data_IF_394754477575
#
_entry.id   IF_394754477575
#
_cell.length_a   1.000
_cell.length_b   1.000
_cell.length_c   1.000
_cell.angle_alpha   90.00
_cell.angle_beta   90.00
_cell.angle_gamma   90.00
#
_symmetry.space_group_name_H-M   'P 1'
#
loop_
_entity.id
_entity.type
_entity.pdbx_description
1 polymer ?
#
# COMPACT_ATOMS: atom_id res chain seq x y z
N UNK A 1 0.57 5.43 -13.83
CA UNK A 1 -0.59 4.91 -14.62
C UNK A 1 -1.81 4.23 -14.12
N UNK A 2 -1.27 2.56 -13.78
CA UNK A 2 -0.77 1.87 -15.22
C UNK A 2 -2.70 1.09 -15.33
N UNK A 3 -2.35 0.13 -14.96
CA UNK A 3 -3.56 -0.90 -14.81
C UNK A 3 -5.25 -0.58 -14.50
N UNK A 4 -5.13 0.32 -13.65
CA UNK A 4 -6.44 0.60 -13.65
C UNK A 4 -6.88 2.33 -14.78
N UNK A 5 -6.21 2.56 -15.10
CA UNK A 5 -5.83 3.41 -16.20
C UNK A 5 -6.27 3.04 -17.40
N UNK A 6 -5.40 1.69 -17.89
CA UNK A 6 -5.60 0.89 -18.99
C UNK A 6 -7.08 0.40 -18.98
N UNK A 7 -7.57 -0.12 -17.82
CA UNK A 7 -8.85 -0.30 -17.98
C UNK A 7 -9.55 0.54 -18.16
N UNK A 8 -10.06 1.78 -18.07
CA UNK A 8 -10.52 2.72 -18.29
C UNK A 8 -10.70 2.94 -20.19
N UNK A 9 -9.30 2.98 -20.46
CA UNK A 9 -8.99 3.45 -21.72
C UNK A 9 -9.23 2.44 -23.03
N UNK A 10 -9.42 0.85 -22.48
CA UNK A 10 -10.40 -0.46 -22.65
C UNK A 10 -11.90 -0.11 -23.44
N UNK A 11 -12.23 0.26 -21.87
CA UNK A 11 -13.99 0.69 -22.39
C UNK A 11 -13.93 2.02 -23.09
N UNK A 12 -13.27 2.80 -23.20
CA UNK A 12 -13.32 4.27 -24.09
C UNK A 12 -13.28 3.23 -25.63
N UNK A 13 -12.29 2.44 -25.64
CA UNK A 13 -11.80 2.41 -27.07
C UNK A 13 -13.36 1.46 -27.71
N UNK A 14 -13.44 0.88 -26.54
CA UNK A 14 -14.67 -0.42 -26.65
C UNK A 14 -16.04 -0.06 -27.58
N UNK A 15 -16.20 1.34 -26.98
CA UNK A 15 -17.56 2.62 -27.38
C UNK A 15 -16.95 3.12 -28.74
N UNK A 16 -15.50 3.43 -28.39
CA UNK A 16 -15.19 4.15 -29.80
C UNK A 16 -15.50 3.26 -31.32
N UNK A 17 -15.12 1.80 -30.82
CA UNK A 17 -15.00 0.92 -32.22
C UNK A 17 -16.85 0.80 -32.43
N UNK A 18 -17.18 0.74 -31.15
CA UNK A 18 -18.79 0.41 -31.64
C UNK A 18 -19.07 1.81 -32.53
N UNK A 19 -19.07 2.88 -31.94
CA UNK A 19 -19.43 4.06 -32.94
C UNK A 19 -18.62 4.32 -34.74
N UNK A 20 -17.74 3.64 -34.75
CA UNK A 20 -16.98 3.30 -35.92
C UNK A 20 -17.45 2.11 -37.11
N UNK A 21 -18.04 1.62 -36.32
CA UNK A 21 -18.27 0.28 -36.73
C UNK A 21 -19.80 -0.01 -37.16
N UNK A 22 -20.62 1.23 -36.46
CA UNK A 22 -22.18 1.15 -36.50
C UNK A 22 -22.66 1.47 -38.14
N UNK A 23 -23.82 0.97 -38.43
CA UNK A 23 -24.50 1.19 -40.08
C UNK A 23 -24.19 1.73 -41.19
N UNK A 24 -23.01 1.31 -41.38
CA UNK A 24 -22.46 2.32 -42.86
C UNK A 24 -20.98 1.28 -43.13
N UNK A 25 -20.55 0.31 -43.36
CA UNK A 25 -19.67 -0.53 -44.15
C UNK A 25 -19.67 -0.98 -45.30
N UNK A 26 -20.20 -0.58 -46.38
CA UNK A 26 -20.70 -1.02 -47.20
C UNK A 26 -19.66 -0.32 -48.69
N UNK A 27 -18.98 -1.03 -49.44
CA UNK A 27 -18.48 -0.68 -50.41
C UNK A 27 -19.52 0.08 -51.43
N UNK A 28 -19.12 1.15 -52.15
CA UNK A 28 -19.54 1.39 -53.24
C UNK A 28 -19.44 0.66 -54.33
N UNK A 29 -20.57 0.55 -55.35
CA UNK A 29 -21.03 0.07 -56.23
C UNK A 29 -20.66 0.95 -57.59
N UNK A 30 -20.25 0.21 -58.73
CA UNK A 30 -20.00 0.47 -59.73
C UNK A 30 -21.13 1.61 -60.91
N UNK A 31 -20.34 3.20 -60.39
CA UNK A 31 -21.67 3.72 -60.90
C UNK A 31 -22.02 5.06 -59.46
N UNK A 32 -21.63 4.91 -58.62
CA UNK A 32 -21.78 5.32 -57.19
C UNK A 32 -21.28 6.85 -57.37
N UNK A 33 -21.79 7.94 -56.68
CA UNK A 33 -20.87 9.08 -56.67
C UNK A 33 -19.24 8.88 -55.88
N UNK A 34 -18.25 9.04 -56.51
CA UNK A 34 -17.33 9.69 -55.80
C UNK A 34 -16.97 9.82 -54.37
N UNK A 35 -18.01 10.79 -53.85
CA UNK A 35 -17.49 11.39 -52.50
C UNK A 35 -18.24 10.40 -51.44
N UNK A 36 -18.83 9.22 -51.83
CA UNK A 36 -19.48 8.15 -51.09
C UNK A 36 -18.13 7.12 -50.84
N UNK A 37 -17.22 6.93 -52.31
CA UNK A 37 -16.39 5.83 -51.63
C UNK A 37 -15.12 7.15 -50.73
N UNK A 38 -15.24 7.97 -50.98
CA UNK A 38 -13.94 9.30 -50.28
C UNK A 38 -14.64 9.48 -48.64
N UNK A 39 -15.86 9.46 -48.46
CA UNK A 39 -16.38 9.13 -46.90
C UNK A 39 -16.03 8.20 -46.34
N UNK A 40 -16.14 6.97 -46.79
CA UNK A 40 -15.55 5.71 -46.44
C UNK A 40 -14.18 5.61 -46.19
N UNK A 41 -13.41 5.84 -47.32
CA UNK A 41 -11.81 6.10 -47.21
C UNK A 41 -11.75 7.10 -46.08
N UNK A 42 -12.26 8.06 -45.33
CA UNK A 42 -11.99 8.98 -44.05
C UNK A 42 -12.43 8.87 -43.03
N UNK A 43 -13.52 7.62 -42.95
CA UNK A 43 -14.14 6.80 -41.72
C UNK A 43 -12.65 6.21 -41.63
N UNK A 44 -11.89 5.32 -42.49
CA UNK A 44 -11.18 4.70 -42.22
C UNK A 44 -9.61 4.95 -41.86
N UNK A 45 -9.44 6.02 -42.76
CA UNK A 45 -7.99 7.02 -42.52
C UNK A 45 -8.38 7.68 -40.70
N UNK A 46 -9.44 8.02 -40.21
CA UNK A 46 -10.16 8.32 -39.00
C UNK A 46 -9.63 7.04 -37.82
N UNK A 47 -9.81 5.70 -38.19
CA UNK A 47 -9.89 4.30 -37.43
C UNK A 47 -8.24 4.25 -37.48
N UNK A 48 -7.52 4.38 -38.31
CA UNK A 48 -6.67 4.45 -38.51
C UNK A 48 -5.89 5.18 -37.61
N UNK A 49 -5.52 6.44 -37.79
CA UNK A 49 -5.58 8.03 -37.04
C UNK A 49 -5.51 7.58 -35.08
N UNK A 50 -6.60 7.59 -35.10
CA UNK A 50 -6.74 6.76 -33.45
C UNK A 50 -5.77 5.68 -32.91
N UNK A 51 -6.11 4.43 -33.73
CA UNK A 51 -5.00 3.57 -33.61
C UNK A 51 -3.39 3.97 -32.95
N UNK A 52 -3.11 4.91 -34.04
CA UNK A 52 -2.01 5.51 -34.46
C UNK A 52 -1.83 6.51 -32.96
N UNK A 53 -2.63 6.94 -32.66
CA UNK A 53 -2.56 8.01 -31.28
C UNK A 53 -2.47 7.42 -29.90
N UNK A 54 -3.45 6.27 -29.55
CA UNK A 54 -3.29 5.22 -28.48
C UNK A 54 -2.00 4.55 -28.81
N UNK A 55 -1.40 4.07 -29.50
CA UNK A 55 -0.14 3.48 -29.64
C UNK A 55 0.99 4.62 -29.18
N UNK A 56 0.83 5.93 -29.48
CA UNK A 56 1.64 6.61 -29.40
C UNK A 56 1.45 7.41 -28.65
N UNK A 57 0.27 7.81 -27.30
CA UNK A 57 0.29 7.66 -25.97
C UNK A 57 0.85 6.87 -25.11
N UNK A 58 0.85 5.58 -25.68
CA UNK A 58 1.79 4.49 -24.59
C UNK A 58 3.16 4.74 -24.60
N UNK A 59 4.00 5.88 -25.25
CA UNK A 59 5.36 6.02 -25.37
C UNK A 59 5.71 7.34 -25.07
N UNK A 60 5.10 8.23 -24.28
CA UNK A 60 5.50 9.74 -23.97
C UNK A 60 4.78 9.87 -22.69
N UNK A 61 5.02 9.24 -21.20
CA UNK A 61 3.90 9.49 -20.08
C UNK A 61 3.54 11.04 -19.66
N UNK A 62 4.57 11.86 -20.19
CA UNK A 62 4.24 13.20 -19.58
C UNK A 62 3.30 13.93 -20.67
N UNK A 63 2.54 13.73 -20.83
CA UNK A 63 1.09 13.81 -21.60
C UNK A 63 -0.39 14.43 -20.93
N UNK A 64 0.19 13.02 -19.74
CA UNK A 64 -1.09 12.78 -18.78
C UNK A 64 -1.59 14.12 -18.53
N UNK A 65 -1.15 14.45 -17.88
CA UNK A 65 -1.84 15.87 -16.91
C UNK A 65 -2.00 16.83 -18.05
N UNK A 66 -1.81 17.24 -19.10
CA UNK A 66 -2.47 18.32 -20.37
C UNK A 66 -3.76 17.44 -20.82
N UNK A 67 -3.70 16.20 -20.79
CA UNK A 67 -5.13 15.70 -21.46
C UNK A 67 -5.72 15.98 -20.68
N UNK A 68 -5.72 15.72 -19.18
CA UNK A 68 -6.86 16.18 -18.02
C UNK A 68 -7.41 17.90 -17.73
N UNK A 69 -6.30 18.91 -18.05
CA UNK A 69 -6.85 19.65 -17.85
C UNK A 69 -7.86 20.26 -19.74
N UNK A 70 -7.53 19.65 -20.61
CA UNK A 70 -7.99 19.66 -21.61
C UNK A 70 -10.00 19.22 -21.50
N UNK A 71 -9.73 18.12 -21.11
CA UNK A 71 -11.40 17.70 -20.63
C UNK A 71 -11.79 18.38 -20.12
N UNK A 72 -11.59 18.60 -18.56
CA UNK A 72 -12.08 19.88 -17.73
C UNK A 72 -12.73 21.33 -18.28
N UNK A 73 -12.41 21.18 -20.04
CA UNK A 73 -12.73 22.34 -20.41
C UNK A 73 -13.69 22.23 -21.37
N UNK A 74 -14.32 20.78 -21.55
CA UNK A 74 -15.16 20.63 -23.03
C UNK A 74 -16.64 20.64 -22.31
N UNK A 75 -17.09 21.85 -23.01
CA UNK A 75 -18.42 22.11 -22.50
C UNK A 75 -19.22 21.46 -23.90
N UNK A 76 -20.06 20.93 -24.39
CA UNK A 76 -20.88 20.80 -25.70
C UNK A 76 -22.59 21.53 -25.45
N UNK A 77 -22.05 22.66 -26.24
CA UNK A 77 -23.16 23.31 -27.08
C UNK A 77 -22.97 23.74 -28.57
N UNK A 78 -23.96 23.63 -29.25
CA UNK A 78 -23.47 23.31 -30.80
C UNK A 78 -23.09 22.15 -31.52
N UNK A 79 -23.69 21.94 -32.84
CA UNK A 79 -23.36 20.86 -33.54
C UNK A 79 -22.43 21.87 -34.77
N UNK A 80 -21.27 20.94 -35.02
CA UNK A 80 -20.62 21.28 -36.18
C UNK A 80 -19.99 19.57 -36.84
N UNK A 81 -20.02 19.75 -38.36
CA UNK A 81 -20.24 18.47 -39.17
C UNK A 81 -18.28 17.98 -39.43
N UNK A 82 -18.00 16.69 -39.25
CA UNK A 82 -16.77 16.12 -38.96
C UNK A 82 -16.31 16.27 -40.46
N UNK A 83 -15.19 16.41 -40.72
CA UNK A 83 -14.37 15.90 -42.03
C UNK A 83 -13.10 16.33 -41.81
N UNK A 84 -12.24 17.81 -41.95
CA UNK A 84 -11.11 17.94 -41.62
C UNK A 84 -10.11 17.47 -40.54
N UNK A 85 -10.73 17.27 -38.99
CA UNK A 85 -10.16 16.72 -38.08
C UNK A 85 -9.25 15.56 -37.94
N UNK A 86 -9.50 14.81 -38.89
CA UNK A 86 -8.80 13.72 -39.03
C UNK A 86 -6.90 13.89 -39.70
N UNK A 87 -7.03 14.86 -40.38
CA UNK A 87 -5.32 15.01 -41.10
C UNK A 87 -4.32 15.22 -40.74
N UNK A 88 -4.63 16.28 -39.84
CA UNK A 88 -3.72 17.01 -39.00
C UNK A 88 -3.53 16.22 -38.06
N UNK A 89 -3.53 15.47 -37.69
CA UNK A 89 -3.58 14.55 -36.21
C UNK A 89 -2.35 13.02 -37.10
N UNK A 90 -3.16 12.68 -37.94
CA UNK A 90 -2.50 11.47 -38.87
C UNK A 90 -0.92 12.42 -39.42
N UNK A 91 -0.26 13.52 -39.28
CA UNK A 91 0.41 13.46 -40.32
C UNK A 91 1.53 13.86 -39.15
N UNK A 92 1.44 14.78 -38.03
CA UNK A 92 2.18 15.13 -36.55
C UNK A 92 2.18 13.48 -35.70
N UNK A 93 1.60 12.64 -35.79
CA UNK A 93 1.76 11.17 -35.03
C UNK A 93 2.20 10.60 -35.99
N UNK A 94 2.71 11.28 -37.37
CA UNK A 94 3.68 9.60 -38.36
C UNK A 94 5.41 10.46 -38.14
N UNK A 95 5.59 11.38 -38.25
CA UNK A 95 6.39 11.43 -37.90
C UNK A 95 7.29 11.43 -36.45
N UNK A 96 6.79 10.97 -35.74
CA UNK A 96 7.30 10.39 -34.14
C UNK A 96 7.09 9.23 -34.09
N UNK A 97 6.85 8.37 -34.61
CA UNK A 97 6.70 6.81 -35.18
C UNK A 97 7.84 6.22 -35.69
N UNK A 98 8.39 6.87 -36.41
CA UNK A 98 9.72 5.98 -37.11
C UNK A 98 11.27 6.13 -36.38
N UNK A 99 11.12 6.73 -34.77
CA UNK A 99 12.25 6.45 -33.92
C UNK A 99 11.84 5.92 -33.28
N UNK A 100 11.08 4.27 -32.92
CA UNK A 100 10.58 3.67 -31.79
C UNK A 100 9.78 2.91 -32.61
N UNK A 101 10.50 1.46 -32.16
CA UNK A 101 9.36 0.29 -33.55
C UNK A 101 9.62 -1.69 -33.09
N UNK A 102 8.48 -2.10 -32.74
CA UNK A 102 8.15 -3.25 -33.13
C UNK A 102 6.75 -3.71 -33.42
N UNK A 103 6.34 -5.04 -33.20
CA UNK A 103 6.77 -6.34 -33.90
C UNK A 103 6.37 -7.50 -32.91
N UNK A 104 5.96 -8.29 -33.27
CA UNK A 104 5.20 -8.91 -34.44
C UNK A 104 3.94 -10.06 -34.88
N UNK A 105 3.87 -10.71 -35.68
CA UNK A 105 3.18 -11.48 -36.36
C UNK A 105 2.80 -13.34 -35.42
N UNK A 106 2.09 -14.35 -35.66
CA UNK A 106 1.07 -14.03 -36.01
C UNK A 106 0.25 -15.10 -35.56
N UNK A 107 -0.92 -15.75 -36.42
CA UNK A 107 -1.98 -16.78 -36.45
C UNK A 107 -3.20 -17.42 -36.32
N UNK A 108 -3.81 -17.29 -37.42
CA UNK A 108 -5.08 -17.94 -37.75
C UNK A 108 -5.64 -18.72 -36.65
N UNK A 109 -7.22 -19.60 -37.07
CA UNK A 109 -8.55 -19.74 -37.66
C UNK A 109 -9.23 -20.03 -36.63
N UNK A 110 -10.76 -20.32 -37.13
CA UNK A 110 -11.95 -19.37 -37.46
C UNK A 110 -13.14 -20.27 -37.49
N UNK A 111 -14.29 -19.61 -37.12
CA UNK A 111 -15.94 -19.87 -37.17
C UNK A 111 -16.49 -19.58 -36.75
N UNK A 112 -17.69 -19.28 -37.40
CA UNK A 112 -19.31 -18.29 -36.64
C UNK A 112 -20.12 -19.10 -36.12
N UNK A 113 -21.14 -18.55 -35.28
CA UNK A 113 -21.55 -18.90 -34.45
C UNK A 113 -23.44 -18.63 -34.75
N UNK A 114 -24.11 -19.69 -34.45
CA UNK A 114 -26.04 -20.23 -34.31
C UNK A 114 -26.27 -21.51 -33.84
N UNK A 115 -27.43 -21.42 -33.46
CA UNK A 115 -27.88 -22.95 -33.08
C UNK A 115 -27.43 -23.74 -32.10
N UNK A 116 -28.06 -24.75 -31.13
CA UNK A 116 -29.28 -24.43 -30.94
C UNK A 116 -29.50 -25.57 -29.53
N UNK A 117 -30.67 -25.11 -29.37
CA UNK A 117 -31.71 -26.39 -28.09
C UNK A 117 -31.12 -27.33 -27.95
N UNK A 118 -30.93 -27.74 -26.83
CA UNK A 118 -31.59 -29.43 -26.13
C UNK A 118 -30.46 -30.67 -25.51
N UNK A 119 -30.92 -31.12 -24.74
CA UNK A 119 -31.44 -32.50 -24.33
C UNK A 119 -30.32 -33.19 -23.94
N UNK A 120 -30.66 -34.41 -23.13
CA UNK A 120 -30.22 -35.61 -22.50
C UNK A 120 -28.68 -35.86 -21.87
N UNK A 121 -28.66 -35.86 -20.55
CA UNK A 121 -28.22 -36.99 -20.03
C UNK A 121 -28.68 -38.13 -20.02
N UNK A 122 -28.28 -39.60 -19.88
CA UNK A 122 -27.27 -39.61 -19.20
C UNK A 122 -26.31 -41.00 -19.57
N UNK A 123 -25.86 -41.88 -18.13
CA UNK A 123 -24.66 -42.91 -18.59
C UNK A 123 -23.49 -42.20 -18.88
N UNK A 124 -22.08 -43.03 -17.62
CA UNK A 124 -22.73 -43.93 -16.70
C UNK A 124 -21.54 -44.87 -15.83
N UNK A 125 -20.90 -44.47 -15.11
CA UNK A 125 -20.14 -44.97 -14.48
C UNK A 125 -18.18 -43.87 -14.37
N UNK A 126 -17.43 -43.84 -13.02
CA UNK A 126 -17.90 -44.21 -11.83
C UNK A 126 -16.84 -44.19 -11.18
N UNK A 127 -16.70 -43.93 -9.39
CA UNK A 127 -15.15 -44.19 -8.41
C UNK A 127 -15.49 -42.35 -7.74
N UNK A 128 -16.13 -42.17 -6.91
CA UNK A 128 -15.86 -41.47 -5.69
C UNK A 128 -15.37 -43.07 -4.89
N UNK A 129 -15.27 -42.50 -3.49
CA UNK A 129 -15.61 -41.31 -3.14
C UNK A 129 -13.76 -41.07 -1.71
N UNK A 130 -13.71 -39.10 -1.81
CA UNK A 130 -13.23 -38.69 -0.31
C UNK A 130 -12.28 -39.04 0.34
N UNK A 131 -11.68 -37.87 0.96
CA UNK A 131 -11.94 -37.80 1.87
C UNK A 131 -11.75 -35.84 2.21
N UNK A 132 -12.31 -35.63 3.30
CA UNK A 132 -12.32 -34.02 3.40
C UNK A 132 -12.61 -33.82 4.81
N UNK A 133 -13.04 -32.57 5.14
CA UNK A 133 -13.79 -32.60 6.55
C UNK A 133 -12.76 -31.84 7.35
N UNK A 134 -12.45 -31.04 8.73
CA UNK A 134 -13.08 -30.23 8.94
C UNK A 134 -12.61 -29.49 10.53
N UNK A 135 -13.09 -28.63 9.99
CA UNK A 135 -12.90 -27.75 11.80
C UNK A 135 -13.76 -28.73 12.58
N UNK A 136 -13.01 -28.57 13.61
CA UNK A 136 -13.84 -28.55 14.94
C UNK A 136 -12.68 -28.67 16.73
N UNK A 137 -12.73 -27.85 16.78
CA UNK A 137 -11.75 -27.37 18.51
C UNK A 137 -12.92 -28.36 19.76
N UNK A 138 -11.99 -28.79 20.41
CA UNK A 138 -12.93 -29.73 21.28
C UNK A 138 -11.73 -29.23 23.01
N UNK A 139 -12.63 -28.86 23.93
CA UNK A 139 -11.42 -28.89 24.86
C UNK A 139 -11.19 -29.31 25.95
N UNK A 140 -10.03 -30.03 26.40
CA UNK A 140 -9.51 -31.04 27.04
C UNK A 140 -10.52 -30.93 28.37
N UNK A 141 -10.66 -32.28 28.83
CA UNK A 141 -11.46 -32.86 30.64
C UNK A 141 -10.42 -33.96 30.74
N UNK A 142 -9.58 -33.76 31.81
CA UNK A 142 -8.96 -35.00 31.89
C UNK A 142 -9.98 -35.58 33.08
N UNK A 143 -9.85 -37.11 33.13
CA UNK A 143 -10.69 -38.04 33.89
C UNK A 143 -9.57 -38.51 34.82
N UNK A 144 -9.55 -39.28 36.03
CA UNK A 144 -8.71 -39.58 36.85
C UNK A 144 -8.92 -41.29 36.55
N UNK A 145 -8.24 -41.95 37.04
CA UNK A 145 -7.88 -43.47 36.92
C UNK A 145 -8.02 -44.00 38.48
N UNK A 146 -9.08 -44.67 38.72
CA UNK A 146 -9.27 -45.68 39.76
C UNK A 146 -9.57 -46.88 39.67
N UNK A 147 -8.92 -48.44 39.54
CA UNK A 147 -8.84 -49.32 39.32
C UNK A 147 -9.83 -50.59 40.05
N UNK A 148 -11.02 -51.05 38.86
CA UNK A 148 -11.75 -52.41 39.11
C UNK A 148 -12.24 -52.74 38.04
N UNK A 149 -12.18 -54.25 37.61
CA UNK A 149 -11.50 -55.23 38.54
C UNK A 149 -11.82 -56.31 37.63
N UNK A 150 -11.46 -57.21 37.90
CA UNK A 150 -11.35 -58.54 36.39
C UNK A 150 -12.93 -59.69 37.26
N UNK A 151 -13.91 -59.83 36.15
CA UNK A 151 -14.49 -60.72 36.27
C UNK A 151 -15.09 -61.86 34.99
N UNK A 152 -14.58 -62.79 34.93
CA UNK A 152 -14.46 -63.96 33.93
C UNK A 152 -15.71 -64.93 33.82
N UNK A 153 -16.18 -65.36 32.68
CA UNK A 153 -17.55 -66.68 32.60
C UNK A 153 -18.39 -66.04 33.85
N UNK A 154 -19.94 -66.70 32.79
CA UNK A 154 -19.89 -67.86 32.63
C UNK A 154 -21.31 -67.80 31.23
N UNK A 155 -21.01 -68.28 30.81
CA UNK A 155 -22.23 -68.11 29.13
C UNK A 155 -23.66 -68.69 29.06
N UNK A 156 -23.91 -69.45 30.49
CA UNK A 156 -24.85 -70.55 31.02
C UNK A 156 -25.82 -69.82 31.73
N UNK A 157 -26.62 -69.20 31.42
CA UNK A 157 -27.69 -68.88 32.45
C UNK A 157 -28.77 -67.71 31.90
N UNK A 158 -30.10 -68.28 31.19
CA UNK A 158 -30.56 -67.50 31.03
C UNK A 158 -32.23 -67.79 31.82
N UNK A 159 -32.63 -66.41 33.02
CA UNK A 159 -33.32 -66.60 33.71
C UNK A 159 -34.23 -65.14 33.44
N UNK A 160 -35.50 -65.53 33.03
CA UNK A 160 -36.62 -64.16 32.69
C UNK A 160 -36.28 -62.95 32.74
N UNK A 161 -35.98 -62.33 32.29
CA UNK A 161 -35.94 -60.79 32.02
C UNK A 161 -37.18 -59.98 31.62
N UNK A 162 -38.08 -60.11 32.89
CA UNK A 162 -39.31 -59.47 33.08
C UNK A 162 -39.92 -59.27 33.92
N UNK A 163 -39.54 -59.32 35.47
CA UNK A 163 -39.77 -58.47 36.72
C UNK A 163 -39.21 -57.76 36.69
N UNK A 164 -38.27 -57.07 36.29
CA UNK A 164 -37.53 -55.81 36.29
C UNK A 164 -37.92 -54.29 35.76
N UNK A 165 -38.83 -55.09 34.18
CA UNK A 165 -39.16 -53.77 33.77
C UNK A 165 -40.41 -53.08 34.54
N UNK A 166 -41.12 -53.62 35.66
CA UNK A 166 -42.01 -52.76 36.68
C UNK A 166 -41.65 -52.11 37.47
N UNK A 167 -40.14 -52.35 37.88
CA UNK A 167 -39.86 -51.47 39.21
C UNK A 167 -39.34 -50.30 38.70
N UNK A 168 -38.12 -50.47 37.46
CA UNK A 168 -37.68 -49.12 36.71
C UNK A 168 -38.58 -48.55 36.27
N UNK A 169 -39.82 -48.83 35.37
CA UNK A 169 -40.95 -48.01 35.10
C UNK A 169 -41.54 -47.26 35.89
N UNK A 170 -41.87 -47.28 37.40
CA UNK A 170 -42.48 -46.83 38.31
C UNK A 170 -41.79 -45.82 39.04
N UNK A 171 -39.97 -45.68 39.17
CA UNK A 171 -39.30 -44.77 39.28
C UNK A 171 -39.17 -43.84 38.75
N UNK A 172 -39.29 -44.27 37.32
CA UNK A 172 -38.88 -43.02 35.94
C UNK A 172 -39.79 -42.07 36.02
N UNK A 173 -41.12 -42.30 36.72
CA UNK A 173 -42.49 -41.60 36.27
C UNK A 173 -42.31 -40.54 37.34
N UNK A 174 -42.44 -40.77 39.06
CA UNK A 174 -43.12 -40.17 39.81
C UNK A 174 -41.91 -38.62 40.22
N UNK A 175 -40.89 -38.41 39.74
CA UNK A 175 -39.97 -37.36 40.19
C UNK A 175 -39.52 -36.21 38.13
N UNK A 176 -40.70 -36.38 37.19
CA UNK A 176 -40.59 -36.03 36.39
C UNK A 176 -40.71 -34.67 36.06
N UNK A 177 -41.44 -34.05 36.99
CA UNK A 177 -41.22 -32.62 37.60
C UNK A 177 -40.50 -31.84 38.26
N UNK A 178 -39.95 -32.68 38.84
CA UNK A 178 -38.61 -32.00 39.84
C UNK A 178 -37.51 -31.99 39.40
N UNK A 179 -36.94 -32.91 37.90
CA UNK A 179 -35.85 -33.11 37.73
C UNK A 179 -35.48 -32.08 36.44
N UNK A 180 -36.60 -31.42 35.72
CA UNK A 180 -37.01 -30.61 35.06
C UNK A 180 -36.48 -29.08 35.43
N UNK A 181 -37.01 -28.56 36.67
CA UNK A 181 -36.98 -27.19 37.54
C UNK A 181 -35.59 -26.93 37.79
N UNK A 182 -35.27 -28.27 38.10
CA UNK A 182 -33.87 -28.39 39.19
C UNK A 182 -32.28 -27.63 37.39
N UNK A 183 -33.19 -28.48 36.72
CA UNK A 183 -31.59 -28.34 35.53
C UNK A 183 -31.93 -26.36 34.90
N UNK A 184 -33.17 -26.22 34.84
CA UNK A 184 -33.48 -24.85 34.54
C UNK A 184 -33.16 -23.62 35.32
N UNK A 185 -33.06 -24.25 36.44
CA UNK A 185 -32.19 -23.35 37.62
C UNK A 185 -30.97 -22.90 37.53
N UNK A 186 -30.57 -24.17 37.27
CA UNK A 186 -29.08 -24.43 37.32
C UNK A 186 -28.44 -23.23 36.52
N UNK A 187 -28.99 -23.63 34.99
CA UNK A 187 -28.47 -23.30 33.48
C UNK A 187 -29.12 -21.64 33.55
N UNK A 188 -29.69 -21.13 34.29
CA UNK A 188 -29.79 -19.99 34.83
C UNK A 188 -28.64 -18.59 35.57
N UNK A 189 -27.97 -19.64 36.42
CA UNK A 189 -26.99 -19.08 36.98
C UNK A 189 -25.78 -19.32 36.82
N UNK A 190 -25.72 -20.55 35.82
CA UNK A 190 -24.11 -20.70 35.57
C UNK A 190 -23.82 -19.77 34.20
N UNK A 191 -25.13 -19.56 33.16
CA UNK A 191 -24.38 -18.70 31.91
C UNK A 191 -24.17 -17.36 32.28
N UNK A 192 -24.18 -16.33 33.28
CA UNK A 192 -23.80 -15.10 33.89
C UNK A 192 -22.43 -15.18 33.90
N UNK A 193 -21.90 -16.38 34.40
CA UNK A 193 -20.37 -16.05 35.43
C UNK A 193 -19.59 -16.75 34.29
N UNK A 194 -19.62 -17.64 33.01
CA UNK A 194 -18.53 -17.34 32.15
C UNK A 194 -18.76 -16.16 30.84
N UNK A 195 -19.10 -15.05 31.34
CA UNK A 195 -19.43 -14.17 30.59
C UNK A 195 -18.49 -12.76 30.61
N UNK A 196 -18.36 -12.76 32.65
CA UNK A 196 -17.45 -12.07 32.86
C UNK A 196 -16.06 -12.55 33.00
N UNK A 197 -15.72 -14.22 32.34
CA UNK A 197 -14.05 -14.33 32.47
C UNK A 197 -13.52 -13.63 31.43
N UNK A 198 -14.04 -13.46 29.67
CA UNK A 198 -13.86 -12.57 28.80
C UNK A 198 -12.90 -11.19 29.34
N UNK A 199 -11.98 -11.08 29.31
CA UNK A 199 -11.10 -10.01 29.64
C UNK A 199 -11.02 -8.98 28.51
N UNK A 200 -11.29 -7.70 28.33
CA UNK A 200 -11.22 -6.99 27.19
C UNK A 200 -10.47 -7.93 26.29
N UNK A 201 -11.15 -8.19 25.00
CA UNK A 201 -10.18 -9.00 23.91
C UNK A 201 -8.76 -7.79 23.67
N UNK A 202 -7.54 -8.11 23.71
CA UNK A 202 -6.13 -7.09 23.61
C UNK A 202 -6.60 -6.84 22.38
N UNK A 203 -6.71 -5.03 22.98
CA UNK A 203 -6.81 -4.09 21.44
C UNK A 203 -5.54 -4.40 20.69
N UNK A 204 -5.97 -4.95 19.31
CA UNK A 204 -4.45 -4.53 18.51
C UNK A 204 -3.64 -3.80 18.10
N UNK A 205 -2.93 -2.99 18.68
CA UNK A 205 -2.81 -1.22 19.01
C UNK A 205 -2.95 -0.86 17.33
N UNK A 206 -3.78 0.49 17.35
CA UNK A 206 -4.78 1.03 16.44
C UNK A 206 -2.88 0.92 15.31
N UNK A 207 -3.12 1.02 13.92
CA UNK A 207 -2.27 1.13 12.95
C UNK A 207 -1.99 2.59 13.06
N UNK A 208 -0.56 2.45 13.01
CA UNK A 208 0.00 4.43 13.07
C UNK A 208 -0.46 4.82 11.82
N UNK A 209 -0.79 6.12 11.84
CA UNK A 209 -1.63 6.42 10.73
C UNK A 209 -0.56 7.35 10.27
N UNK A 210 0.23 7.23 8.95
CA UNK A 210 1.68 7.82 8.58
C UNK A 210 0.85 8.68 7.35
N UNK A 211 1.53 10.25 7.29
CA UNK A 211 1.61 11.09 6.41
C UNK A 211 2.85 11.26 5.54
N UNK A 212 3.02 10.21 4.26
CA UNK A 212 4.25 10.44 3.46
C UNK A 212 4.79 11.49 2.89
N UNK A 213 5.62 12.21 2.73
CA UNK A 213 5.49 13.65 1.86
C UNK A 213 6.85 13.43 1.43
N UNK A 214 6.62 13.59 -0.35
CA UNK A 214 7.58 13.03 -1.38
C UNK A 214 7.58 14.82 -1.96
N UNK A 215 8.86 14.50 -3.55
CA UNK A 215 8.22 15.12 -4.59
C UNK A 215 9.72 16.25 -4.46
N UNK A 216 9.90 17.11 -5.72
CA UNK A 216 11.39 18.25 -5.86
C UNK A 216 12.39 16.73 -6.00
N UNK A 217 12.67 16.05 -5.77
CA UNK A 217 13.48 15.18 -6.01
C UNK A 217 13.04 13.82 -6.72
N UNK A 218 13.80 13.59 -7.72
CA UNK A 218 12.97 11.84 -8.39
C UNK A 218 13.56 10.68 -7.29
N UNK A 219 13.17 9.42 -7.72
CA UNK A 219 13.86 8.27 -6.69
C UNK A 219 12.88 6.73 -7.33
N UNK A 220 13.40 5.78 -6.67
CA UNK A 220 12.55 4.67 -7.31
C UNK A 220 11.26 4.35 -6.86
N UNK A 221 9.84 4.69 -6.76
CA UNK A 221 9.25 5.15 -5.90
C UNK A 221 8.43 3.66 -5.74
N UNK A 222 8.11 2.89 -6.48
CA UNK A 222 7.66 1.42 -5.96
C UNK A 222 8.67 0.54 -5.30
N UNK A 223 9.77 0.55 -5.37
CA UNK A 223 11.08 0.32 -4.22
C UNK A 223 10.96 1.06 -2.89
N UNK A 224 11.03 2.15 -2.98
CA UNK A 224 10.31 3.60 -1.85
C UNK A 224 9.21 3.29 -1.21
N UNK A 225 8.19 2.96 -1.66
CA UNK A 225 6.64 2.59 -1.37
C UNK A 225 6.52 1.10 -0.59
N UNK A 226 7.42 0.19 -1.25
CA UNK A 226 7.99 -1.15 -0.30
C UNK A 226 7.99 -1.16 0.87
N UNK A 227 8.66 -0.10 1.63
CA UNK A 227 9.11 0.31 2.91
C UNK A 227 7.81 0.20 3.75
N UNK A 228 6.85 0.76 3.51
CA UNK A 228 5.46 1.46 4.12
C UNK A 228 4.35 0.25 3.57
N UNK A 229 4.47 -0.29 2.53
CA UNK A 229 3.77 -1.49 1.86
C UNK A 229 3.53 -2.67 2.35
N UNK A 230 4.98 -3.01 2.91
CA UNK A 230 5.14 -3.92 4.06
C UNK A 230 5.58 -4.01 5.05
N UNK A 231 5.14 -2.76 6.18
CA UNK A 231 4.79 -2.40 7.20
C UNK A 231 3.34 -2.67 7.60
N UNK A 232 3.04 -3.95 8.21
CA UNK A 232 1.97 -4.35 9.24
C UNK A 232 1.31 -3.53 10.38
N UNK A 233 2.15 -2.51 10.86
CA UNK A 233 1.86 -1.69 12.00
C UNK A 233 0.99 -0.51 11.79
N UNK A 234 1.31 -0.26 10.23
CA UNK A 234 1.19 1.09 9.85
C UNK A 234 -0.25 1.23 8.78
N UNK A 235 -0.60 2.25 8.61
CA UNK A 235 -1.16 2.85 6.93
C UNK A 235 -0.61 3.85 6.82
N UNK A 236 -0.55 4.65 5.63
CA UNK A 236 0.00 5.11 5.03
C UNK A 236 -0.79 5.84 3.68
N UNK A 237 -1.01 7.05 3.96
CA UNK A 237 -1.29 7.87 2.70
C UNK A 237 0.23 9.00 2.10
N UNK A 238 0.44 8.75 0.77
CA UNK A 238 1.38 9.44 -0.11
C UNK A 238 1.24 11.10 -0.20
N UNK A 239 1.46 11.63 -0.14
CA UNK A 239 1.15 13.15 -0.50
C UNK A 239 2.72 13.96 -1.67
N UNK A 240 2.41 14.30 -3.03
CA UNK A 240 3.52 15.07 -3.33
C UNK A 240 3.04 16.55 -3.13
N UNK A 241 4.17 17.79 -3.02
CA UNK A 241 4.17 18.84 -3.32
C UNK A 241 3.66 18.98 -4.78
N UNK A 242 3.16 20.33 -4.18
CA UNK A 242 2.58 21.40 -2.85
C UNK A 242 1.75 21.11 -2.07
N UNK A 243 0.90 19.39 -2.78
CA UNK A 243 -0.42 19.45 -2.38
C UNK A 243 -0.19 18.95 -0.76
N UNK A 244 0.68 18.38 -0.24
CA UNK A 244 0.87 17.78 0.92
C UNK A 244 0.85 18.85 1.80
N UNK A 245 1.46 20.30 1.57
CA UNK A 245 1.73 21.49 2.75
C UNK A 245 0.05 21.50 3.16
N UNK A 246 -0.93 21.26 2.50
CA UNK A 246 -3.16 21.72 3.04
C UNK A 246 -3.00 20.36 4.16
N UNK A 247 -2.36 19.09 4.04
CA UNK A 247 -2.26 18.44 5.11
C UNK A 247 -1.42 18.23 6.50
N UNK A 248 -0.97 19.47 6.58
CA UNK A 248 -0.16 20.04 7.93
C UNK A 248 -1.33 20.60 8.73
N UNK A 249 -2.64 21.59 7.96
CA UNK A 249 -3.52 22.09 8.70
C UNK A 249 -4.24 20.95 10.20
N UNK A 250 -4.40 22.25 11.15
CA UNK A 250 -5.63 22.08 12.15
C UNK A 250 -6.61 20.21 12.22
N UNK A 251 -7.37 20.65 11.09
CA UNK A 251 -7.92 19.46 10.20
C UNK A 251 -7.47 18.34 9.97
N UNK A 252 -6.88 18.63 8.70
CA UNK A 252 -6.65 17.57 8.11
C UNK A 252 -5.45 16.49 8.59
N UNK A 253 -4.55 17.02 9.39
CA UNK A 253 -3.18 17.19 10.08
C UNK A 253 -4.10 15.94 11.54
N UNK A 254 -5.38 15.75 11.95
CA UNK A 254 -5.96 14.70 12.97
C UNK A 254 -5.87 13.34 12.26
N UNK A 255 -5.75 13.50 10.92
CA UNK A 255 -5.64 11.95 10.47
C UNK A 255 -4.52 11.16 10.65
N UNK A 256 -3.33 12.18 10.66
CA UNK A 256 -2.26 11.33 10.67
C UNK A 256 -1.65 11.87 12.50
N UNK A 257 -0.83 10.36 12.85
CA UNK A 257 0.09 10.16 14.02
C UNK A 257 1.55 10.60 13.95
N UNK A 258 1.99 10.15 12.66
CA UNK A 258 3.41 10.48 12.17
C UNK A 258 3.37 11.21 10.45
N UNK A 259 4.31 12.06 10.34
CA UNK A 259 4.43 12.95 9.38
C UNK A 259 6.08 11.82 8.94
N UNK A 260 6.76 11.76 7.35
CA UNK A 260 7.07 11.10 7.27
C UNK A 260 7.81 11.90 5.95
N UNK A 261 9.08 12.67 6.02
CA UNK A 261 9.41 13.51 5.03
C UNK A 261 10.25 12.69 4.49
N UNK A 262 10.19 12.56 2.78
CA UNK A 262 11.29 12.66 2.03
C UNK A 262 11.10 12.93 0.51
N UNK A 263 10.71 14.73 0.99
CA UNK A 263 10.99 15.47 0.08
C UNK A 263 12.51 16.39 -0.64
N UNK A 264 12.65 16.76 -1.61
CA UNK A 264 13.27 17.71 -1.59
C UNK A 264 12.85 19.50 -2.04
N UNK A 265 11.92 20.15 -0.77
CA UNK A 265 11.71 20.81 -1.60
C UNK A 265 11.41 22.11 -0.27
N UNK A 266 11.71 23.72 -1.00
CA UNK A 266 12.07 24.83 -0.88
C UNK A 266 10.89 26.02 -0.69
N UNK A 267 9.78 25.88 -1.02
CA UNK A 267 8.91 26.99 -0.92
C UNK A 267 8.03 25.99 0.04
N UNK A 268 7.76 26.61 1.05
CA UNK A 268 7.13 26.62 2.00
C UNK A 268 6.11 27.74 2.71
N UNK A 269 4.74 28.06 2.62
CA UNK A 269 4.15 29.16 2.85
C UNK A 269 4.00 29.17 4.46
N UNK A 270 4.07 30.15 4.99
CA UNK A 270 3.43 30.76 6.60
C UNK A 270 2.65 30.20 6.98
N UNK A 271 1.68 29.96 6.45
CA UNK A 271 0.83 29.10 7.09
C UNK A 271 1.07 27.97 7.48
N UNK A 272 1.47 27.00 6.07
CA UNK A 272 2.10 25.43 6.35
C UNK A 272 3.24 25.38 7.26
N UNK A 273 4.28 26.58 7.44
CA UNK A 273 5.49 26.68 8.51
C UNK A 273 4.68 27.06 9.80
N UNK A 274 3.69 27.52 10.08
CA UNK A 274 2.49 27.26 11.11
C UNK A 274 2.11 26.25 11.35
N UNK A 275 1.04 25.79 10.80
CA UNK A 275 0.66 24.52 10.69
C UNK A 275 1.84 23.25 10.88
N UNK A 276 2.49 22.86 10.36
CA UNK A 276 3.56 22.07 10.44
C UNK A 276 4.19 22.18 12.03
N UNK A 277 4.73 23.22 12.44
CA UNK A 277 5.11 23.66 14.10
C UNK A 277 4.01 23.18 14.89
N UNK A 278 2.73 23.61 14.48
CA UNK A 278 1.63 23.14 15.96
C UNK A 278 1.46 21.77 15.61
N UNK A 279 1.65 21.11 14.79
CA UNK A 279 1.62 19.95 14.54
C UNK A 279 2.60 18.89 15.78
N UNK A 280 3.42 19.35 15.47
CA UNK A 280 4.67 19.14 16.17
C UNK A 280 4.40 19.22 18.01
N UNK A 281 4.00 20.22 17.91
CA UNK A 281 3.61 20.91 19.23
C UNK A 281 2.78 20.49 20.02
N UNK A 282 1.68 19.70 19.43
CA UNK A 282 0.75 18.90 19.94
C UNK A 282 1.28 17.42 19.95
N UNK A 283 2.56 17.02 19.59
CA UNK A 283 3.06 15.93 19.75
C UNK A 283 2.83 14.56 18.35
N UNK A 284 2.33 15.24 17.28
CA UNK A 284 2.70 14.43 15.93
C UNK A 284 4.34 13.54 16.05
N UNK A 285 4.54 12.60 15.73
CA UNK A 285 6.18 12.22 15.33
C UNK A 285 6.26 12.79 13.80
N UNK A 286 8.01 12.62 13.73
CA UNK A 286 8.48 13.54 12.55
C UNK A 286 9.69 12.07 12.49
N UNK A 287 9.33 11.33 11.13
CA UNK A 287 10.70 10.93 10.62
C UNK A 287 10.93 11.53 9.29
N UNK A 288 12.37 11.98 9.47
CA UNK A 288 13.11 12.43 8.12
C UNK A 288 14.22 11.95 6.93
N UNK A 289 13.83 11.55 6.34
CA UNK A 289 15.04 10.86 5.42
C UNK A 289 15.25 11.10 4.13
N UNK A 290 16.78 11.08 4.00
CA UNK A 290 17.85 11.13 3.14
C UNK A 290 17.96 12.77 2.95
N UNK A 291 17.48 12.90 1.14
CA UNK A 291 17.38 14.47 0.98
C UNK A 291 16.76 15.73 1.36
N UNK A 292 16.12 15.18 2.21
CA UNK A 292 14.75 15.83 3.27
C UNK A 292 15.78 16.36 4.67
N UNK A 293 16.75 16.41 4.77
CA UNK A 293 17.67 17.04 5.35
C UNK A 293 18.51 18.78 5.02
N UNK A 294 17.99 18.73 3.59
CA UNK A 294 17.98 19.92 2.61
C UNK A 294 16.71 20.83 2.40
N UNK A 295 15.71 20.61 2.71
CA UNK A 295 14.54 21.09 2.30
C UNK A 295 14.75 22.63 2.78
N UNK A 296 13.78 23.34 3.06
CA UNK A 296 13.20 24.99 2.97
C UNK A 296 14.39 25.43 3.86
N UNK A 297 15.65 25.97 3.22
CA UNK A 297 16.99 26.33 3.20
C UNK A 297 16.79 27.86 3.84
N UNK A 298 15.49 28.32 3.78
CA UNK A 298 15.31 30.11 4.33
C UNK A 298 14.21 29.65 5.69
N UNK A 299 14.19 28.57 5.91
CA UNK A 299 13.25 28.62 7.20
C UNK A 299 14.35 27.69 8.45
N UNK A 300 14.81 28.50 9.12
CA UNK A 300 15.90 28.27 10.17
C UNK A 300 15.34 27.40 11.35
N UNK A 301 13.42 27.65 11.28
CA UNK A 301 13.10 26.23 11.95
C UNK A 301 13.41 25.26 12.10
N UNK A 302 12.94 25.10 10.53
CA UNK A 302 13.22 23.75 10.09
C UNK A 302 14.46 22.91 10.38
N UNK A 303 15.72 23.59 10.59
CA UNK A 303 16.97 23.18 11.05
C UNK A 303 16.98 22.60 12.66
N UNK A 304 16.40 23.55 13.32
CA UNK A 304 15.78 23.56 15.05
C UNK A 304 15.15 22.29 15.05
N UNK A 305 13.99 21.76 13.94
CA UNK A 305 13.09 20.87 14.70
C UNK A 305 14.15 19.48 13.88
N UNK A 306 15.06 19.61 12.66
CA UNK A 306 15.38 17.85 12.40
C UNK A 306 16.94 18.13 12.79
N UNK A 307 17.36 19.17 13.92
CA UNK A 307 18.53 18.95 13.98
C UNK A 307 19.89 19.10 13.52
N UNK A 308 19.67 19.45 12.53
CA UNK A 308 21.19 19.65 11.32
C UNK A 308 20.70 20.77 10.35
N UNK A 309 21.60 21.06 9.74
CA UNK A 309 21.28 21.89 8.51
C UNK A 309 22.32 21.40 6.99
N UNK A 310 21.94 21.03 6.54
CA UNK A 310 22.29 20.55 4.91
C UNK A 310 22.97 21.91 3.90
N UNK A 311 23.45 22.23 3.62
CA UNK A 311 23.91 23.56 3.29
C UNK A 311 23.83 23.74 1.64
N UNK A 312 23.07 23.74 0.76
CA UNK A 312 22.68 23.83 -1.11
C UNK A 312 23.80 24.68 -1.21
N UNK A 313 23.94 25.66 -0.49
CA UNK A 313 25.22 26.69 -1.46
C UNK A 313 25.98 27.11 0.01
N UNK A 314 27.60 27.33 -0.09
CA UNK A 314 28.40 28.62 0.35
C UNK A 314 27.26 29.71 1.36
N UNK A 315 27.64 29.23 2.36
CA UNK A 315 27.14 30.58 3.38
C UNK A 315 27.80 30.86 4.67
N UNK A 316 27.51 32.11 5.44
CA UNK A 316 27.54 32.38 6.55
C UNK A 316 26.52 32.16 7.73
N UNK A 317 27.28 31.38 8.77
CA UNK A 317 26.36 31.00 10.05
C UNK A 317 27.04 31.54 11.43
N UNK A 318 26.10 32.37 11.86
CA UNK A 318 27.36 32.61 13.12
C UNK A 318 28.31 32.94 13.04
N UNK A 319 28.70 34.02 12.09
CA UNK A 319 30.23 34.13 11.25
C UNK A 319 31.16 33.66 11.32
N UNK A 320 30.98 31.69 11.13
CA UNK A 320 31.69 30.42 10.65
C UNK A 320 31.30 30.75 8.98
N UNK A 321 32.29 30.47 8.14
CA UNK A 321 31.63 30.46 7.06
C UNK A 321 32.01 29.25 6.78
N UNK A 322 30.76 28.22 5.68
CA UNK A 322 29.89 27.31 5.58
C UNK A 322 30.31 27.00 3.99
N UNK A 323 31.06 25.86 3.82
CA UNK A 323 31.01 25.26 2.69
C UNK A 323 29.76 24.76 2.23
N UNK A 324 29.48 24.82 0.80
CA UNK A 324 28.27 23.24 0.03
C UNK A 324 28.46 21.98 0.75
N UNK A 325 27.48 21.64 1.33
CA UNK A 325 27.47 20.09 1.69
C UNK A 325 27.20 19.39 0.73
N UNK A 326 28.43 18.39 0.58
CA UNK A 326 29.05 17.28 -0.44
C UNK A 326 28.12 15.86 -0.20
N UNK A 327 28.04 15.55 -1.72
CA UNK A 327 27.62 14.00 -1.55
C UNK A 327 28.28 13.25 -2.12
N UNK A 328 28.04 11.94 -2.21
CA UNK A 328 28.87 10.64 -2.87
C UNK A 328 28.22 9.51 -3.30
N UNK A 329 27.30 9.28 -4.25
CA UNK A 329 26.54 8.18 -4.73
C UNK A 329 27.53 7.03 -4.74
N UNK A 330 27.12 5.74 -4.59
CA UNK A 330 27.38 4.29 -4.66
C UNK A 330 28.28 4.01 -4.16
N UNK A 331 28.59 4.56 -2.46
CA UNK A 331 29.34 4.03 -1.44
C UNK A 331 29.12 3.05 -0.80
N UNK A 332 30.08 2.01 -0.60
CA UNK A 332 30.22 0.50 0.08
C UNK A 332 30.47 1.35 1.61
N UNK A 333 29.69 1.30 2.28
CA UNK A 333 30.48 1.36 3.91
C UNK A 333 29.59 0.62 5.20
N UNK A 334 30.16 0.55 6.16
CA UNK A 334 29.66 0.20 7.44
C UNK A 334 29.06 1.27 7.87
N UNK A 335 27.54 1.13 8.62
CA UNK A 335 26.61 1.62 9.43
C UNK A 335 26.91 0.95 11.09
N UNK A 336 27.46 1.69 11.54
CA UNK A 336 27.54 1.73 12.95
C UNK A 336 26.13 1.89 13.82
N UNK A 337 25.91 1.07 14.74
CA UNK A 337 24.79 1.21 15.63
C UNK A 337 25.57 2.18 16.97
N UNK A 338 25.57 3.03 17.05
CA UNK A 338 25.88 4.18 18.12
C UNK A 338 25.29 3.73 19.06
N UNK A 339 24.05 3.02 19.48
CA UNK A 339 23.16 3.01 20.75
C UNK A 339 22.15 2.45 20.67
N UNK A 340 22.81 1.04 20.55
CA UNK A 340 21.86 -0.40 20.30
C UNK A 340 20.82 -0.59 21.60
N UNK A 341 20.47 0.10 22.37
CA UNK A 341 19.43 0.12 23.55
C UNK A 341 18.47 1.28 23.06
N UNK A 342 18.68 2.11 22.04
CA UNK A 342 17.43 3.32 21.77
C UNK A 342 16.65 2.35 20.93
N UNK A 343 15.06 2.45 21.23
CA UNK A 343 14.13 2.15 20.57
C UNK A 343 14.09 1.64 19.27
N UNK A 344 14.85 3.07 18.21
CA UNK A 344 15.11 2.79 16.85
C UNK A 344 15.52 2.01 16.48
N UNK A 345 17.17 1.94 17.14
CA UNK A 345 18.14 0.91 16.66
C UNK A 345 18.21 0.00 17.53
N UNK A 346 17.48 -1.02 18.26
CA UNK A 346 17.50 -2.08 18.88
C UNK A 346 17.32 -3.29 18.56
N UNK A 347 18.33 -4.47 18.54
CA UNK A 347 17.73 -5.33 17.96
C UNK A 347 18.44 -5.21 16.14
N UNK A 348 19.12 -4.13 16.05
CA UNK A 348 20.03 -3.58 14.91
C UNK A 348 21.43 -3.81 15.15
N UNK A 349 22.13 -4.82 14.09
CA UNK A 349 23.70 -4.73 14.79
C UNK A 349 24.09 -3.64 13.66
N UNK A 350 25.56 -3.44 13.50
CA UNK A 350 26.35 -2.92 12.31
C UNK A 350 26.52 -3.44 11.32
N UNK A 351 26.20 -2.94 10.16
CA UNK A 351 26.24 -3.50 8.84
C UNK A 351 26.76 -2.79 7.92
N UNK A 352 26.58 -3.65 6.94
CA UNK A 352 27.64 -3.05 5.13
C UNK A 352 25.92 -2.72 4.75
N UNK A 353 26.19 -1.34 4.04
CA UNK A 353 25.80 -0.25 3.29
C UNK A 353 25.97 0.09 1.77
N UNK A 354 24.65 0.14 0.88
CA UNK A 354 25.51 0.65 -0.39
C UNK A 354 24.10 1.85 -0.40
N UNK A 355 24.85 3.01 -0.45
CA UNK A 355 23.82 4.05 -0.50
C UNK A 355 24.75 5.64 -1.37
N UNK A 356 24.29 6.57 -1.01
CA UNK A 356 24.74 7.53 -0.74
C UNK A 356 25.65 7.88 0.32
N UNK A 357 26.77 8.80 0.63
CA UNK A 357 26.98 9.60 1.76
C UNK A 357 26.90 11.36 1.59
N UNK A 358 26.35 11.57 3.06
CA UNK A 358 26.64 13.35 2.96
C UNK A 358 27.66 13.48 3.90
N UNK A 359 28.19 14.80 3.62
CA UNK A 359 29.44 15.49 4.28
C UNK A 359 29.18 16.87 4.33
N UNK A 360 29.97 17.50 5.59
CA UNK A 360 29.96 18.94 5.32
C UNK A 360 28.42 19.75 5.73
N UNK A 361 27.60 19.07 6.11
CA UNK A 361 26.26 19.36 6.99
C UNK A 361 26.76 19.50 8.64
N UNK A 362 25.78 20.70 8.94
CA UNK A 362 26.12 20.97 11.03
C UNK A 362 25.31 19.61 11.02
N UNK A 363 25.62 19.63 12.28
CA UNK A 363 24.31 18.41 13.18
C UNK A 363 24.66 19.05 14.82
N UNK A 364 23.56 19.13 15.21
CA UNK A 364 22.96 19.95 16.63
C UNK A 364 23.64 18.96 17.24
N UNK A 365 24.13 19.54 18.77
CA UNK A 365 25.29 19.07 19.90
C UNK A 365 23.86 18.39 20.77
N UNK A 366 22.79 18.76 20.55
CA UNK A 366 21.68 18.32 21.43
C UNK A 366 20.53 16.93 20.78
N UNK A 367 21.34 16.22 19.67
CA UNK A 367 20.76 15.43 19.18
C UNK A 367 21.55 14.20 20.13
N UNK A 368 20.81 12.92 19.67
CA UNK A 368 20.98 11.60 20.43
C UNK A 368 21.88 10.79 19.27
N UNK A 369 22.70 10.49 19.31
CA UNK A 369 23.46 9.53 17.91
C UNK A 369 22.87 8.10 17.75
N UNK A 370 22.24 7.85 16.64
CA UNK A 370 21.73 6.29 16.80
C UNK A 370 22.29 5.91 15.59
N UNK A 371 23.11 6.64 14.52
CA UNK A 371 23.72 5.35 13.69
C UNK A 371 24.99 6.74 13.10
N UNK A 372 26.08 6.17 13.28
CA UNK A 372 27.60 6.41 12.99
C UNK A 372 28.08 5.62 12.09
N UNK A 373 29.14 6.43 11.01
CA UNK A 373 30.17 5.53 10.31
C UNK A 373 31.79 6.48 10.74
N UNK A 374 32.58 5.27 9.72
CA UNK A 374 33.99 6.19 9.86
C UNK A 374 34.56 5.72 7.98
N UNK A 375 33.68 6.38 7.51
CA UNK A 375 33.70 6.30 6.06
C UNK A 375 34.18 7.80 5.85
N UNK A 376 35.33 7.77 5.28
CA UNK A 376 36.12 9.39 5.28
C UNK A 376 35.57 10.69 4.30
N UNK A 377 34.78 9.59 3.41
CA UNK A 377 33.53 10.45 2.46
C UNK A 377 32.41 11.21 3.08
N UNK A 378 31.73 10.80 4.27
CA UNK A 378 31.13 10.47 4.90
C UNK A 378 31.13 12.14 6.52
N UNK A 379 29.66 12.93 6.64
CA UNK A 379 30.02 13.16 8.41
C UNK A 379 29.73 11.76 9.15
N UNK A 380 30.59 11.92 10.27
CA UNK A 380 30.57 10.63 11.04
C UNK A 380 29.50 10.33 12.27
N UNK A 381 27.69 11.57 12.01
CA UNK A 381 26.85 10.90 12.08
C UNK A 381 26.01 10.87 11.35
N UNK A 382 25.32 9.93 11.04
CA UNK A 382 24.24 9.97 9.54
C UNK A 382 22.96 9.01 10.39
N UNK A 383 22.51 8.89 11.33
CA UNK A 383 20.92 9.15 12.35
C UNK A 383 21.24 9.50 13.27
N UNK A 384 20.38 10.34 13.69
CA UNK A 384 19.89 11.04 15.42
C UNK A 384 18.27 10.57 15.38
N UNK A 385 17.88 10.67 16.78
CA UNK A 385 17.10 10.70 17.77
C UNK A 385 16.92 12.29 18.60
N UNK A 386 16.01 13.04 18.44
CA UNK A 386 15.72 14.18 19.05
C UNK A 386 14.27 13.84 19.12
N UNK A 387 14.27 15.39 20.51
CA UNK A 387 12.90 16.13 20.62
C UNK A 387 12.92 17.37 20.11
N UNK A 388 11.19 17.63 19.82
CA UNK A 388 11.41 19.25 19.32
C UNK A 388 9.69 19.86 19.75
N UNK A 389 9.35 20.63 20.97
CA UNK A 389 7.99 20.95 21.76
C UNK A 389 8.23 19.36 22.19
N UNK A 390 6.62 18.52 21.72
CA UNK A 390 6.33 17.53 22.30
C UNK A 390 6.41 16.54 21.59
N UNK A 391 6.84 16.76 20.18
CA UNK A 391 7.35 15.69 19.18
C UNK A 391 8.53 15.00 18.74
N UNK A 392 8.37 13.54 19.20
CA UNK A 392 9.90 12.56 18.79
C UNK A 392 10.41 13.17 17.35
N UNK A 393 11.41 13.33 17.09
CA UNK A 393 11.80 13.51 15.59
C UNK A 393 13.11 12.52 15.37
N UNK A 394 13.12 11.96 14.63
CA UNK A 394 14.13 11.15 13.91
C UNK A 394 14.54 11.08 12.38
N UNK A 395 15.74 11.43 12.40
CA UNK A 395 16.88 11.64 11.02
C UNK A 395 17.26 10.42 10.89
N UNK A 396 17.58 10.06 9.43
CA UNK A 396 18.31 8.98 9.02
C UNK A 396 18.91 9.51 7.65
N UNK A 397 20.28 9.25 7.45
CA UNK A 397 21.00 9.82 6.12
C UNK A 397 20.45 9.25 4.72
N UNK A 398 20.50 7.76 5.04
CA UNK A 398 20.69 6.37 3.98
C UNK A 398 18.92 6.67 3.46
N UNK A 399 18.70 6.29 1.79
CA UNK A 399 17.83 6.07 1.19
C UNK A 399 17.73 6.55 -0.21
N UNK A 400 18.90 6.16 -0.88
CA UNK A 400 18.89 6.91 -2.08
C UNK A 400 18.70 6.31 -3.33
N UNK A 401 18.29 4.67 -2.92
CA UNK A 401 17.66 4.03 -4.15
C UNK A 401 17.18 2.79 -3.66
N UNK A 402 16.93 1.38 -4.02
CA UNK A 402 16.66 0.58 -3.58
C UNK A 402 17.77 -0.06 -3.20
N UNK A 403 19.22 0.05 -3.15
CA UNK A 403 20.17 -0.91 -2.31
C UNK A 403 19.87 -0.30 -0.89
N UNK A 404 19.47 1.01 -0.26
CA UNK A 404 18.85 1.65 1.20
C UNK A 404 17.60 1.13 0.96
N UNK A 405 16.81 0.73 0.13
CA UNK A 405 14.93 0.73 0.64
C UNK A 405 15.01 -0.95 0.52
N UNK A 406 16.13 -1.93 0.35
CA UNK A 406 15.53 -3.63 0.24
C UNK A 406 16.43 -3.61 1.17
N UNK A 407 17.45 -2.94 2.09
CA UNK A 407 18.13 -3.46 3.07
C UNK A 407 17.41 -3.37 4.24
N UNK A 408 17.54 -4.59 4.65
CA UNK A 408 16.58 -5.08 5.96
C UNK A 408 16.76 -4.79 7.47
N UNK A 409 18.11 -4.11 7.49
CA UNK A 409 18.33 -3.09 8.44
C UNK A 409 17.86 -1.79 8.19
N UNK A 410 17.85 -1.26 6.74
CA UNK A 410 17.25 0.00 7.53
C UNK A 410 15.59 -0.05 7.78
N UNK A 411 15.01 -0.94 6.67
CA UNK A 411 13.89 -1.07 6.68
C UNK A 411 13.08 -1.32 7.89
N UNK A 412 14.67 -2.19 8.84
CA UNK A 412 14.01 -2.43 10.71
C UNK A 412 13.78 -1.02 11.23
N UNK A 413 15.25 -0.33 10.99
CA UNK A 413 15.07 1.14 11.46
C UNK A 413 14.03 2.45 11.17
N UNK A 414 13.66 2.24 9.81
CA UNK A 414 12.48 2.93 9.40
C UNK A 414 11.20 2.66 10.64
N UNK A 415 10.65 1.61 10.10
CA UNK A 415 10.26 0.56 11.17
C UNK A 415 9.85 1.04 12.33
N UNK A 416 11.33 1.08 12.99
CA UNK A 416 11.30 1.30 14.33
C UNK A 416 11.07 2.56 14.97
N UNK A 417 11.48 3.85 13.91
CA UNK A 417 11.56 5.51 14.11
C UNK A 417 10.08 5.71 13.92
N UNK A 418 9.27 5.06 13.15
CA UNK A 418 8.05 5.86 12.75
C UNK A 418 7.13 4.91 14.02
N UNK A 419 7.32 3.65 15.01
CA UNK A 419 6.78 3.62 16.06
C UNK A 419 7.47 4.33 17.41
N UNK A 420 8.54 4.59 17.30
CA UNK A 420 8.70 5.55 18.45
C UNK A 420 8.29 6.79 18.30
N UNK A 421 8.23 7.37 17.28
CA UNK A 421 8.33 8.82 16.72
C UNK A 421 6.44 9.01 17.48
N UNK A 422 5.14 7.89 16.83
CA UNK A 422 4.07 7.84 17.10
C UNK A 422 3.49 7.47 19.15
N UNK A 423 4.90 7.65 19.52
CA UNK A 423 4.82 7.24 20.70
C UNK A 423 4.75 6.15 21.25
N UNK A 424 4.58 5.14 20.73
CA UNK A 424 3.94 3.60 20.57
C UNK A 424 5.31 2.95 21.44
N UNK A 425 5.10 1.57 21.73
CA UNK A 425 5.96 0.86 22.58
C UNK A 425 6.43 0.34 21.41
N UNK A 426 8.46 0.16 20.95
CA UNK A 426 8.86 -0.45 19.89
C UNK A 426 8.65 -1.81 21.16
N UNK A 427 8.13 -2.85 20.11
CA UNK A 427 8.75 -4.31 20.58
C UNK A 427 9.69 -5.02 19.24
#
# INVERSE_FOLDING_TARGET
MSERLSSVLVAELAVSIHALLGDGLKAPAEGDDPAAAEKLELRWKRLQGLVKALTNLRCEDTKAQVAQIAFERWHFDQEIETEELGFELGVRLGGLLEQCGAGADSGQRSGDPLALLAAAAPLGHGGFPKNGVGLFVGPLLVSLEAPLGMLKADPTNRIKLESLSNVAKNIAMKNRRAFFATFIALSVFVSPLLIAAAGPLKDFPAKIRVLVVTGGHDFEHDQFFQIFKDNPGITFEALEHPNAQAHFSAEAGTQYDVIVLYDFHQEITEQAKADFVARLKEGKGLVVLHHAIADYQDWPEYQKIIGAHYYLQPMVVDGVQKARSAYKHGMHFTVQVADPNHPVTRGVHDYENHDETYKWFDVAPEVHPLLTTDEPESNKIIGWAKTYAAARVVYLQSGHDHFAYENPNYRQIVRQAIRWTAHQEVE
#
